data_IF_559748057058
#
_entry.id   IF_559748057058
#
_cell.length_a   1.000
_cell.length_b   1.000
_cell.length_c   1.000
_cell.angle_alpha   90.00
_cell.angle_beta   90.00
_cell.angle_gamma   90.00
#
_symmetry.space_group_name_H-M   'P 1'
#
loop_
_entity.id
_entity.type
_entity.pdbx_description
1 polymer ?
#
# COMPACT_ATOMS: atom_id res chain seq x y z
N UNK A 1 -29.54 -48.13 -35.70
CA UNK A 1 -28.05 -47.39 -35.01
C UNK A 1 -28.69 -45.95 -34.25
N UNK A 2 -28.00 -46.34 -33.02
CA UNK A 2 -28.22 -45.10 -31.97
C UNK A 2 -27.08 -43.77 -31.84
N UNK A 3 -27.17 -42.93 -31.79
CA UNK A 3 -26.34 -42.21 -32.31
C UNK A 3 -26.12 -41.33 -31.17
N UNK A 4 -24.86 -41.82 -29.99
CA UNK A 4 -24.48 -41.00 -29.11
C UNK A 4 -24.23 -39.76 -29.62
N UNK A 5 -25.12 -38.76 -29.46
CA UNK A 5 -24.39 -37.57 -29.70
C UNK A 5 -24.93 -36.36 -29.35
N UNK A 6 -25.81 -36.67 -28.65
CA UNK A 6 -26.90 -36.01 -27.66
C UNK A 6 -26.50 -36.13 -25.98
N UNK A 7 -25.08 -36.94 -25.43
CA UNK A 7 -24.57 -36.49 -24.09
C UNK A 7 -23.76 -35.93 -23.75
N UNK A 8 -23.15 -35.41 -24.90
CA UNK A 8 -21.89 -34.99 -24.72
C UNK A 8 -22.02 -33.47 -24.75
N UNK A 9 -22.52 -32.75 -25.19
CA UNK A 9 -22.95 -31.49 -25.36
C UNK A 9 -23.61 -31.10 -23.90
N UNK A 10 -24.56 -31.83 -22.71
CA UNK A 10 -24.73 -31.21 -22.00
C UNK A 10 -23.91 -31.62 -20.56
N UNK A 11 -22.68 -32.29 -20.19
CA UNK A 11 -21.49 -32.54 -19.43
C UNK A 11 -20.66 -30.98 -20.12
N UNK A 12 -20.68 -30.41 -20.98
CA UNK A 12 -19.91 -29.22 -21.12
C UNK A 12 -20.80 -27.87 -20.89
N UNK A 13 -21.70 -27.70 -20.99
CA UNK A 13 -22.76 -26.29 -19.90
C UNK A 13 -22.44 -26.64 -19.01
N UNK A 14 -22.20 -27.81 -17.94
CA UNK A 14 -22.35 -28.06 -16.24
C UNK A 14 -20.89 -27.62 -15.83
N UNK A 15 -20.07 -27.56 -16.85
CA UNK A 15 -18.97 -27.16 -16.01
C UNK A 15 -18.65 -25.92 -16.17
N UNK A 16 -18.98 -24.66 -16.83
CA UNK A 16 -19.68 -23.32 -17.29
C UNK A 16 -20.29 -22.54 -15.99
N UNK A 17 -20.88 -23.26 -15.55
CA UNK A 17 -21.97 -23.10 -14.86
C UNK A 17 -21.69 -23.18 -13.12
N UNK A 18 -20.11 -23.41 -12.59
CA UNK A 18 -19.69 -23.64 -11.66
C UNK A 18 -19.07 -22.56 -10.79
N UNK A 19 -18.61 -21.33 -11.92
CA UNK A 19 -17.97 -20.45 -11.96
C UNK A 19 -19.17 -19.08 -11.38
N UNK A 20 -20.03 -19.03 -10.68
CA UNK A 20 -20.59 -18.21 -9.79
C UNK A 20 -20.82 -18.23 -8.54
N UNK A 21 -20.48 -18.16 -7.50
CA UNK A 21 -20.43 -18.19 -6.09
C UNK A 21 -19.60 -17.35 -5.17
N UNK A 22 -18.26 -17.10 -5.43
CA UNK A 22 -16.76 -16.40 -4.63
C UNK A 22 -16.54 -15.31 -5.55
N UNK A 23 -17.12 -14.61 -5.88
CA UNK A 23 -16.75 -12.80 -6.19
C UNK A 23 -16.67 -11.64 -5.21
N UNK A 24 -16.64 -12.15 -4.51
CA UNK A 24 -15.99 -11.99 -2.66
C UNK A 24 -14.73 -12.17 -2.56
N UNK A 25 -13.78 -10.72 -3.17
CA UNK A 25 -11.97 -11.17 -2.50
C UNK A 25 -11.56 -11.64 -3.56
N UNK A 26 -10.88 -11.34 -4.52
CA UNK A 26 -10.64 -11.56 -5.49
C UNK A 26 -9.78 -10.65 -6.00
N UNK A 27 -8.29 -9.97 -5.12
CA UNK A 27 -7.60 -8.87 -5.75
C UNK A 27 -7.61 -8.64 -7.22
N UNK A 28 -8.63 -7.21 -7.15
CA UNK A 28 -8.20 -7.22 -9.22
C UNK A 28 -6.65 -6.73 -9.32
N UNK A 29 -6.13 -6.96 -10.71
CA UNK A 29 -4.39 -6.17 -10.59
C UNK A 29 -4.71 -5.30 -11.69
N UNK A 30 -4.72 -3.55 -11.14
CA UNK A 30 -5.26 -3.15 -12.42
C UNK A 30 -3.44 -2.71 -12.74
N UNK A 31 -2.64 -2.91 -12.43
CA UNK A 31 -0.88 -2.27 -13.03
C UNK A 31 -0.52 -3.67 -13.20
N UNK A 32 -1.04 -4.51 -14.08
CA UNK A 32 -0.52 -6.06 -14.46
C UNK A 32 -0.10 -5.84 -15.94
N UNK A 33 -0.25 -4.61 -16.66
CA UNK A 33 0.25 -4.41 -17.77
C UNK A 33 1.36 -3.80 -17.93
N UNK A 34 1.81 -2.97 -16.68
CA UNK A 34 2.84 -2.08 -16.58
C UNK A 34 4.14 -2.87 -16.38
N UNK A 35 4.99 -1.63 -16.36
CA UNK A 35 6.63 -2.79 -16.57
C UNK A 35 7.03 -2.97 -14.92
N UNK A 36 7.29 -4.09 -14.51
CA UNK A 36 7.54 -4.25 -13.09
C UNK A 36 8.48 -3.21 -12.25
N UNK A 37 8.03 -2.32 -11.42
CA UNK A 37 8.75 -1.44 -10.44
C UNK A 37 9.93 -2.10 -9.95
N UNK A 38 10.13 -3.53 -9.32
CA UNK A 38 10.91 -4.32 -8.76
C UNK A 38 10.62 -5.56 -9.50
N UNK A 39 11.87 -6.08 -9.58
CA UNK A 39 12.19 -7.42 -9.82
C UNK A 39 12.63 -8.60 -9.18
N UNK A 40 11.67 -9.14 -8.29
CA UNK A 40 12.22 -10.13 -7.16
C UNK A 40 11.46 -11.51 -7.65
N UNK A 41 12.00 -12.38 -7.35
CA UNK A 41 11.42 -14.46 -7.67
C UNK A 41 10.98 -14.53 -6.79
N UNK A 42 9.85 -14.24 -6.72
CA UNK A 42 8.84 -14.58 -5.65
C UNK A 42 7.35 -14.85 -5.71
N UNK A 43 6.60 -16.01 -5.55
CA UNK A 43 5.21 -15.89 -6.19
C UNK A 43 4.23 -14.83 -6.00
N UNK A 44 4.29 -14.08 -5.00
CA UNK A 44 3.99 -12.64 -4.55
C UNK A 44 4.73 -11.58 -5.30
N UNK A 45 5.42 -11.50 -6.93
CA UNK A 45 5.67 -10.23 -7.24
C UNK A 45 4.66 -9.71 -8.11
N UNK A 46 3.84 -9.98 -8.91
CA UNK A 46 2.50 -9.56 -8.81
C UNK A 46 1.65 -8.20 -7.93
N UNK A 47 1.92 -8.80 -6.94
CA UNK A 47 1.26 -8.30 -5.47
C UNK A 47 1.89 -7.23 -4.82
N UNK A 48 2.98 -7.41 -4.89
CA UNK A 48 4.27 -6.43 -4.73
C UNK A 48 4.22 -4.79 -5.62
N UNK A 49 4.03 -5.67 -6.57
CA UNK A 49 3.96 -4.72 -7.96
C UNK A 49 2.57 -3.61 -7.41
N UNK A 50 2.05 -4.43 -8.25
CA UNK A 50 0.78 -4.10 -7.66
C UNK A 50 0.53 -2.70 -6.45
N UNK A 51 1.06 -3.41 -5.54
CA UNK A 51 1.10 -2.14 -4.18
C UNK A 51 2.00 -1.41 -4.00
N UNK A 52 3.58 -1.61 -4.43
CA UNK A 52 3.99 -0.30 -4.55
C UNK A 52 3.24 0.77 -6.08
N UNK A 53 2.61 0.16 -7.37
CA UNK A 53 1.80 1.52 -8.40
C UNK A 53 1.20 1.89 -7.51
N UNK A 54 0.04 0.51 -6.38
CA UNK A 54 -1.11 1.65 -5.75
C UNK A 54 -0.64 2.65 -4.80
N UNK A 55 0.33 2.36 -4.48
CA UNK A 55 1.20 3.45 -3.52
C UNK A 55 1.72 4.83 -3.75
N UNK A 56 2.44 4.67 -5.10
CA UNK A 56 2.81 5.75 -5.60
C UNK A 56 2.13 6.73 -6.17
N UNK A 57 0.91 5.78 -6.54
CA UNK A 57 -0.50 6.64 -7.43
C UNK A 57 -1.15 7.19 -6.39
N UNK A 58 -1.62 6.89 -5.08
CA UNK A 58 -1.91 7.29 -3.97
C UNK A 58 -1.47 8.53 -3.36
N UNK A 59 -0.04 8.79 -3.18
CA UNK A 59 1.07 10.03 -2.51
C UNK A 59 0.99 10.90 -3.65
N UNK A 60 1.07 10.34 -5.37
CA UNK A 60 1.22 12.04 -5.80
C UNK A 60 -0.58 12.55 -5.74
N UNK A 61 -1.59 11.59 -5.92
CA UNK A 61 -2.63 11.96 -5.46
C UNK A 61 -3.05 13.04 -4.56
N UNK A 62 -1.92 12.98 -3.25
CA UNK A 62 -1.93 13.76 -2.11
C UNK A 62 -1.10 14.38 -2.01
N UNK A 63 -0.12 13.94 -2.72
CA UNK A 63 1.27 15.31 -2.39
C UNK A 63 1.49 15.89 -3.21
N UNK A 64 1.39 15.86 -5.05
CA UNK A 64 2.00 16.33 -5.82
C UNK A 64 0.71 16.59 -6.72
N UNK A 65 0.03 18.04 -5.99
CA UNK A 65 -1.70 18.68 -6.54
C UNK A 65 -0.99 19.22 -7.71
N UNK A 66 0.36 19.86 -8.19
CA UNK A 66 0.67 20.70 -8.69
C UNK A 66 1.49 20.47 -9.50
N UNK A 67 2.05 18.63 -9.47
CA UNK A 67 2.69 17.75 -10.45
C UNK A 67 4.10 17.94 -10.60
N UNK A 68 4.76 19.36 -9.84
CA UNK A 68 6.36 19.41 -10.06
C UNK A 68 7.01 19.03 -8.76
N UNK A 69 6.48 18.20 -8.17
CA UNK A 69 7.75 17.40 -7.16
C UNK A 69 7.19 16.09 -6.88
N UNK A 70 7.78 14.74 -7.77
CA UNK A 70 7.62 13.89 -7.35
C UNK A 70 9.07 13.50 -6.40
N UNK A 71 9.81 13.97 -6.16
CA UNK A 71 10.81 13.55 -4.87
C UNK A 71 10.53 13.67 -4.05
N UNK A 72 9.28 15.17 -4.01
CA UNK A 72 9.20 15.82 -2.33
C UNK A 72 7.62 14.79 -1.54
N UNK A 73 7.04 14.01 -2.37
CA UNK A 73 6.17 13.25 -2.21
C UNK A 73 6.18 11.99 -1.29
N UNK A 74 7.39 11.40 -1.19
CA UNK A 74 8.34 10.92 -0.21
C UNK A 74 8.59 11.50 1.31
N UNK A 75 9.05 12.33 0.91
CA UNK A 75 9.91 13.29 1.72
C UNK A 75 9.13 13.57 3.09
N UNK A 76 7.71 13.86 2.37
CA UNK A 76 6.39 14.55 2.80
C UNK A 76 5.92 13.39 3.51
N UNK A 77 5.38 12.38 2.80
CA UNK A 77 4.76 10.70 4.06
C UNK A 77 5.70 10.79 4.70
N UNK A 78 7.20 10.33 4.85
CA UNK A 78 8.14 10.01 5.87
C UNK A 78 7.61 10.63 7.00
N UNK A 79 8.03 11.94 6.77
CA UNK A 79 7.68 13.37 7.78
C UNK A 79 6.34 12.96 8.36
N UNK A 80 5.48 12.80 7.72
CA UNK A 80 4.17 13.07 8.69
C UNK A 80 3.89 11.79 8.95
N UNK A 81 5.07 10.09 8.97
CA UNK A 81 5.20 9.38 9.96
C UNK A 81 5.47 9.44 10.93
N UNK A 82 6.79 9.88 11.00
CA UNK A 82 7.99 10.18 11.63
C UNK A 82 7.00 11.30 13.11
N UNK A 83 6.25 12.33 12.17
CA UNK A 83 5.69 13.63 13.40
C UNK A 83 4.28 12.51 14.03
N UNK A 84 4.07 11.72 13.48
CA UNK A 84 2.62 10.57 13.88
C UNK A 84 1.24 11.67 13.29
N UNK A 85 1.27 12.26 12.09
CA UNK A 85 0.45 12.96 11.61
C UNK A 85 -0.19 12.36 10.47
N UNK A 86 0.23 11.36 9.95
CA UNK A 86 -0.12 10.24 8.64
C UNK A 86 -1.56 9.64 9.27
N UNK A 87 -2.77 10.28 8.12
CA UNK A 87 -4.37 10.06 8.54
C UNK A 87 -4.40 8.96 7.78
N UNK A 88 -4.66 8.07 7.43
CA UNK A 88 -4.32 6.75 6.69
C UNK A 88 -5.27 6.93 5.90
N UNK A 89 -6.85 6.73 6.21
CA UNK A 89 -7.92 7.01 5.64
C UNK A 89 -8.52 8.37 4.47
N UNK A 90 -7.38 9.31 4.55
CA UNK A 90 -7.78 10.44 3.86
C UNK A 90 -6.85 10.16 2.84
N UNK A 91 -6.03 8.96 2.83
CA UNK A 91 -5.12 8.72 1.07
C UNK A 91 -5.52 8.02 0.78
N UNK A 92 -6.13 6.49 1.34
CA UNK A 92 -6.48 4.97 0.97
C UNK A 92 -7.57 5.03 0.18
N UNK A 93 -7.50 4.14 -0.91
CA UNK A 93 -8.46 3.64 -1.73
C UNK A 93 -9.26 2.27 -1.49
N UNK A 94 -10.48 2.22 -2.07
CA UNK A 94 -11.05 0.90 -1.91
C UNK A 94 -9.84 -0.42 -2.30
N UNK A 95 -9.49 0.39 -3.52
CA UNK A 95 -8.18 -1.02 -3.97
C UNK A 95 -6.74 -0.66 -3.16
N UNK A 96 -6.47 -0.38 -2.12
CA UNK A 96 -5.09 -0.20 -1.45
C UNK A 96 -6.09 -1.02 -0.15
N UNK A 97 -6.80 -1.35 0.29
CA UNK A 97 -7.58 -1.99 1.36
C UNK A 97 -8.02 -3.78 1.18
N UNK A 98 -7.60 -3.49 -0.14
CA UNK A 98 -8.28 -5.09 -1.11
C UNK A 98 -6.51 -5.33 -1.06
N UNK A 99 -5.68 -4.67 -1.54
CA UNK A 99 -4.18 -4.75 -1.49
C UNK A 99 -3.51 -5.21 -0.07
N UNK A 100 -4.13 -4.58 0.77
CA UNK A 100 -3.59 -4.17 2.05
C UNK A 100 -3.93 -6.13 2.98
N UNK A 101 -5.22 -6.64 2.39
CA UNK A 101 -5.76 -7.78 2.92
C UNK A 101 -5.24 -8.92 2.10
N UNK A 102 -5.13 -8.77 0.89
CA UNK A 102 -4.16 -9.92 -0.08
C UNK A 102 -3.02 -9.62 0.59
N UNK A 103 -2.23 -8.53 0.93
CA UNK A 103 -0.47 -8.89 1.40
C UNK A 103 -0.69 -9.59 2.76
N UNK A 104 -1.58 -8.99 3.68
CA UNK A 104 -2.38 -9.83 4.98
C UNK A 104 -1.83 -11.44 4.66
N UNK A 105 -2.89 -11.99 3.27
CA UNK A 105 -3.02 -13.54 3.23
C UNK A 105 -1.79 -14.31 2.68
N UNK A 106 -0.61 -13.51 2.27
CA UNK A 106 0.99 -13.62 1.27
C UNK A 106 1.88 -14.25 2.25
N UNK A 107 2.71 -14.35 1.40
CA UNK A 107 4.25 -14.70 2.64
C UNK A 107 5.07 -13.35 2.75
N UNK A 108 4.36 -11.88 2.06
CA UNK A 108 4.59 -10.63 2.65
C UNK A 108 4.92 -10.14 3.97
N UNK A 109 3.56 -10.57 3.86
CA UNK A 109 3.11 -10.23 5.65
C UNK A 109 3.53 -11.45 6.66
N UNK A 110 3.59 -11.09 7.74
CA UNK A 110 3.82 -12.32 8.65
C UNK A 110 3.40 -11.14 10.10
N UNK A 111 2.25 -11.72 11.15
CA UNK A 111 1.37 -10.74 12.02
C UNK A 111 0.78 -9.40 11.43
N UNK A 112 0.64 -9.11 9.97
CA UNK A 112 -0.22 -7.89 10.16
C UNK A 112 0.66 -6.64 9.45
N UNK A 113 2.02 -7.54 9.55
CA UNK A 113 3.36 -6.63 9.13
C UNK A 113 4.46 -7.01 8.32
N UNK A 114 5.07 -6.15 7.12
CA UNK A 114 6.17 -7.06 6.30
C UNK A 114 6.99 -7.64 7.07
N UNK A 115 7.48 -9.19 6.75
CA UNK A 115 7.64 -9.85 6.79
C UNK A 115 9.74 -9.33 6.66
N UNK A 116 10.20 -8.64 7.38
CA UNK A 116 11.31 -7.70 7.23
C UNK A 116 12.39 -9.07 7.05
N UNK A 117 12.54 -10.69 7.22
CA UNK A 117 13.31 -12.04 6.76
C UNK A 117 13.06 -12.74 6.13
N UNK A 118 11.72 -12.40 5.59
CA UNK A 118 11.32 -13.21 4.38
C UNK A 118 12.62 -13.29 3.00
N UNK A 119 12.59 -13.97 1.78
CA UNK A 119 12.85 -14.08 0.66
C UNK A 119 12.87 -13.21 -0.03
N UNK A 120 11.80 -12.36 -0.34
CA UNK A 120 11.03 -11.32 -0.59
C UNK A 120 11.97 -9.97 0.22
N UNK A 121 11.53 -9.82 1.06
CA UNK A 121 12.32 -8.65 1.69
C UNK A 121 14.29 -8.90 1.18
N UNK A 122 15.18 -10.18 1.73
CA UNK A 122 16.00 -10.29 1.11
C UNK A 122 16.48 -9.49 -0.20
N UNK A 123 15.63 -9.94 -1.01
CA UNK A 123 15.86 -9.37 -2.81
C UNK A 123 15.24 -7.86 -2.95
N UNK A 124 14.51 -7.27 -1.72
CA UNK A 124 14.28 -6.45 -1.99
C UNK A 124 15.51 -5.14 -1.58
N UNK A 125 16.16 -5.46 0.08
CA UNK A 125 16.94 -4.84 0.64
C UNK A 125 18.07 -5.00 -0.39
N UNK A 126 18.77 -6.63 -0.74
CA UNK A 126 19.86 -6.66 -1.36
C UNK A 126 19.80 -6.11 -3.15
N UNK A 127 18.70 -5.12 -3.45
CA UNK A 127 18.53 -4.53 -5.02
C UNK A 127 18.81 -2.93 -4.25
N UNK A 128 18.36 -2.63 -3.59
CA UNK A 128 18.43 -1.32 -3.05
C UNK A 128 19.79 -0.72 -3.82
N UNK A 129 19.73 0.40 -4.60
CA UNK A 129 21.04 0.82 -5.92
C UNK A 129 22.02 1.46 -4.88
N UNK A 130 21.97 2.21 -3.84
CA UNK A 130 22.63 2.88 -3.10
C UNK A 130 23.38 1.88 -2.17
N UNK A 131 24.96 1.68 -2.57
CA UNK A 131 25.60 0.49 -1.83
C UNK A 131 25.79 0.70 0.01
N UNK A 132 26.06 2.09 0.06
CA UNK A 132 25.99 2.04 1.81
C UNK A 132 25.19 2.05 2.24
N UNK A 133 23.70 2.25 1.74
CA UNK A 133 22.65 2.17 2.70
C UNK A 133 22.37 0.63 2.10
N UNK A 134 22.46 0.29 1.08
CA UNK A 134 21.78 -1.23 0.91
C UNK A 134 22.63 -1.97 2.33
N UNK A 135 24.04 -1.61 2.45
CA UNK A 135 25.14 -2.17 3.35
C UNK A 135 25.13 -2.28 4.69
N UNK A 136 24.37 -0.87 4.98
CA UNK A 136 23.77 -0.53 6.59
C UNK A 136 22.56 -0.73 6.45
N UNK A 137 21.68 -1.09 5.58
CA UNK A 137 20.14 -1.96 5.90
C UNK A 137 20.72 -3.58 6.26
N UNK A 138 20.90 -3.56 5.51
CA UNK A 138 21.34 -5.44 5.57
C UNK A 138 22.34 -5.84 6.86
N UNK A 139 23.21 -4.75 7.13
CA UNK A 139 23.69 -5.17 8.39
C UNK A 139 23.16 -5.17 9.35
N UNK A 140 22.01 -4.15 9.91
CA UNK A 140 21.39 -3.93 10.57
C UNK A 140 19.81 -5.28 11.15
N UNK A 141 19.42 -5.39 10.09
CA UNK A 141 18.64 -7.09 9.65
C UNK A 141 19.30 -8.05 9.76
N UNK A 142 20.69 -8.14 9.60
CA UNK A 142 21.68 -9.42 9.92
C UNK A 142 21.76 -9.27 11.51
N UNK A 143 21.72 -8.01 11.99
CA UNK A 143 21.92 -7.80 13.71
C UNK A 143 21.01 -7.52 14.25
N UNK A 144 19.65 -8.41 13.81
CA UNK A 144 18.01 -7.86 14.07
C UNK A 144 17.53 -6.87 14.66
N UNK A 145 18.46 -5.63 14.17
CA UNK A 145 18.70 -4.17 15.03
C UNK A 145 17.62 -3.34 13.98
N UNK A 146 17.17 -3.69 13.01
CA UNK A 146 16.45 -2.79 11.93
C UNK A 146 14.80 -2.10 12.60
N UNK A 147 15.14 -1.40 13.49
CA UNK A 147 14.20 -1.30 14.53
C UNK A 147 13.79 0.63 13.69
N UNK A 148 12.03 0.49 13.98
CA UNK A 148 11.78 1.72 12.81
C UNK A 148 12.44 3.11 13.48
N UNK A 149 12.98 3.12 15.11
CA UNK A 149 13.81 4.60 14.75
C UNK A 149 15.09 4.47 14.47
N UNK A 150 15.43 3.62 13.79
CA UNK A 150 16.59 3.71 13.01
C UNK A 150 16.28 3.86 11.77
N UNK A 151 15.45 2.89 11.04
CA UNK A 151 15.19 3.09 9.62
C UNK A 151 14.26 4.18 9.09
N UNK A 152 13.59 4.94 9.96
CA UNK A 152 12.59 6.48 9.36
C UNK A 152 13.75 6.94 9.33
N UNK A 153 14.20 7.44 10.25
CA UNK A 153 15.69 8.70 10.25
C UNK A 153 16.40 8.30 9.21
N UNK A 154 16.80 7.21 8.67
CA UNK A 154 17.93 6.46 7.75
C UNK A 154 16.62 6.60 6.20
N UNK A 155 15.35 6.29 5.93
CA UNK A 155 15.00 7.12 4.72
C UNK A 155 14.26 8.24 4.48
N UNK A 156 14.25 9.07 5.71
CA UNK A 156 14.13 10.38 5.95
C UNK A 156 15.53 10.93 5.06
N UNK A 157 16.57 10.87 5.40
CA UNK A 157 18.04 11.40 5.01
C UNK A 157 17.69 10.79 3.36
N UNK A 158 17.59 9.55 3.08
CA UNK A 158 17.40 8.97 1.55
C UNK A 158 16.31 9.43 1.01
N UNK A 159 15.31 9.99 1.22
CA UNK A 159 13.93 9.91 0.58
C UNK A 159 13.93 11.16 -0.85
N UNK A 160 14.92 11.64 -1.32
CA UNK A 160 14.82 11.99 -2.46
C UNK A 160 15.15 10.77 -3.56
N UNK A 161 16.15 10.12 -2.87
CA UNK A 161 16.63 8.71 -3.93
C UNK A 161 15.24 7.52 -4.19
N UNK A 162 13.64 7.78 -3.67
CA UNK A 162 13.10 7.08 -3.61
C UNK A 162 12.69 7.02 -4.64
N UNK A 163 12.28 8.27 -5.46
CA UNK A 163 11.97 8.28 -6.77
C UNK A 163 12.36 7.52 -8.13
N UNK A 164 13.82 7.47 -7.83
CA UNK A 164 15.05 6.39 -8.52
C UNK A 164 15.02 5.12 -8.30
N UNK A 165 14.75 4.64 -6.61
CA UNK A 165 15.02 3.73 -6.25
C UNK A 165 13.54 2.66 -5.69
N UNK A 166 12.92 2.16 -6.83
CA UNK A 166 11.35 1.19 -6.44
C UNK A 166 11.81 0.49 -4.93
N UNK A 167 13.09 -0.20 -5.06
CA UNK A 167 13.24 -1.09 -3.74
C UNK A 167 13.30 -0.23 -2.91
N UNK A 168 13.86 0.66 -2.19
CA UNK A 168 13.34 1.44 -1.46
C UNK A 168 12.16 1.90 -1.23
N UNK A 169 11.30 2.26 -2.03
CA UNK A 169 9.90 2.66 -1.86
C UNK A 169 8.85 1.79 -1.54
N UNK A 170 9.09 0.50 -2.32
CA UNK A 170 8.63 -0.58 -1.94
C UNK A 170 8.59 -1.38 -0.42
N UNK A 171 9.87 -1.28 0.29
CA UNK A 171 9.74 -1.50 1.39
C UNK A 171 9.29 -0.46 2.42
N UNK A 172 9.00 1.15 1.80
CA UNK A 172 8.56 2.03 2.77
C UNK A 172 7.30 1.95 2.55
N UNK A 173 6.79 1.42 1.50
CA UNK A 173 5.20 0.80 1.55
C UNK A 173 4.97 0.15 2.32
N UNK A 174 5.43 -1.31 2.20
CA UNK A 174 5.09 -2.24 2.76
C UNK A 174 5.43 -2.38 4.08
N UNK A 175 5.95 -1.90 4.74
CA UNK A 175 6.59 -1.65 6.09
C UNK A 175 5.90 -0.66 7.10
N UNK A 176 5.56 0.65 5.98
CA UNK A 176 4.47 1.72 7.09
C UNK A 176 3.31 2.25 6.51
N UNK A 177 3.01 2.06 5.33
CA UNK A 177 1.33 2.38 4.87
C UNK A 177 0.36 1.06 4.79
N UNK A 178 1.02 -0.08 4.14
CA UNK A 178 -0.11 -1.27 3.96
C UNK A 178 -0.05 -1.72 5.31
N UNK A 179 0.71 -2.12 6.54
CA UNK A 179 0.07 -2.53 7.49
C UNK A 179 -0.89 -1.34 8.72
N UNK A 180 -1.21 -0.06 8.13
CA UNK A 180 -2.25 0.48 8.50
C UNK A 180 -3.41 0.27 7.88
N UNK A 181 -3.33 -0.29 6.96
CA UNK A 181 -4.67 -0.47 6.15
C UNK A 181 -5.13 -2.12 6.52
N UNK A 182 -4.69 -3.25 7.21
CA UNK A 182 -4.89 -4.36 7.32
C UNK A 182 -6.15 -5.06 8.25
N UNK A 183 -6.14 -3.97 9.12
CA UNK A 183 -7.32 -4.09 10.20
C UNK A 183 -8.85 -2.90 9.57
N UNK A 184 -9.01 -1.90 8.04
CA UNK A 184 -9.53 -1.25 8.04
C UNK A 184 -10.44 -1.70 7.12
N UNK A 185 -11.39 -1.27 7.15
CA UNK A 185 -12.66 -1.58 6.20
C UNK A 185 -13.36 -0.28 5.04
N UNK A 186 -14.08 -0.81 4.30
CA UNK A 186 -14.27 0.60 3.15
C UNK A 186 -15.09 1.80 3.86
N UNK A 187 -15.73 1.45 4.84
CA UNK A 187 -16.67 2.10 5.80
C UNK A 187 -16.01 3.64 6.88
N UNK A 188 -14.24 3.15 6.42
CA UNK A 188 -13.36 3.46 7.19
C UNK A 188 -12.82 4.94 6.62
N UNK A 189 -13.22 4.55 5.54
CA UNK A 189 -12.54 5.46 4.35
C UNK A 189 -13.22 7.46 4.45
N UNK A 190 -12.76 8.38 4.45
CA UNK A 190 -12.92 9.24 4.19
C UNK A 190 -13.90 9.52 2.65
N UNK A 191 -14.86 9.89 2.38
CA UNK A 191 -15.44 10.25 1.31
C UNK A 191 -14.75 11.07 0.40
N UNK A 192 -13.84 10.95 -0.64
CA UNK A 192 -13.32 11.92 -1.34
C UNK A 192 -14.33 12.75 -2.17
N UNK A 193 -15.08 13.91 -1.44
CA UNK A 193 -16.08 14.78 -2.29
C UNK A 193 -15.34 15.30 -3.69
N UNK A 194 -15.79 15.04 -4.57
CA UNK A 194 -16.01 15.55 -5.89
C UNK A 194 -15.52 17.28 -6.21
N UNK A 195 -14.65 17.58 -5.97
CA UNK A 195 -14.05 19.07 -5.98
C UNK A 195 -14.60 19.33 -7.36
N UNK A 196 -16.08 19.40 -7.74
CA UNK A 196 -16.46 20.21 -9.36
C UNK A 196 -16.75 21.58 -8.22
N UNK A 197 -16.12 22.24 -8.99
CA UNK A 197 -16.89 24.03 -8.43
C UNK A 197 -18.15 23.61 -8.79
N UNK A 198 -18.76 23.71 -7.47
CA UNK A 198 -19.90 24.13 -7.34
C UNK A 198 -20.51 25.68 -7.74
N UNK A 199 -20.42 25.99 -9.10
CA UNK A 199 -20.68 27.09 -9.63
C UNK A 199 -22.16 27.91 -9.23
N UNK A 200 -22.00 28.18 -7.49
CA UNK A 200 -22.36 29.01 -6.78
C UNK A 200 -21.82 29.88 -6.33
N UNK A 201 -23.01 31.01 -6.62
CA UNK A 201 -22.66 32.26 -5.45
C UNK A 201 -22.14 32.05 -4.32
N UNK A 202 -21.14 32.35 -3.82
CA UNK A 202 -20.35 31.74 -2.41
C UNK A 202 -22.02 33.08 -1.85
N UNK A 203 -22.60 32.34 -0.61
CA UNK A 203 -23.49 33.21 0.47
C UNK A 203 -22.75 33.27 1.66
N UNK A 204 -21.79 34.21 2.44
CA UNK A 204 -21.52 34.42 3.04
C UNK A 204 -22.31 34.18 4.19
N UNK A 205 -23.64 34.99 4.68
CA UNK A 205 -24.50 34.91 4.83
C UNK A 205 -25.59 33.33 5.46
N UNK A 206 -25.07 32.31 4.73
CA UNK A 206 -25.39 30.77 5.18
C UNK A 206 -24.24 30.28 5.90
N UNK A 207 -24.89 30.26 7.37
CA UNK A 207 -24.10 29.03 8.53
C UNK A 207 -23.86 27.84 7.48
N UNK A 208 -22.96 27.21 7.62
CA UNK A 208 -22.15 25.95 7.44
C UNK A 208 -23.29 24.78 7.88
N UNK A 209 -24.27 24.55 7.40
CA UNK A 209 -24.81 23.17 7.81
C UNK A 209 -23.98 21.50 8.28
N UNK A 210 -23.80 21.85 9.85
CA UNK A 210 -22.66 20.73 10.28
C UNK A 210 -23.40 19.65 10.35
N UNK A 211 -23.88 19.35 9.44
CA UNK A 211 -24.32 17.24 9.25
C UNK A 211 -23.51 16.37 8.76
N UNK A 212 -22.14 17.09 8.14
CA UNK A 212 -20.93 16.40 7.76
C UNK A 212 -20.37 15.48 9.32
N UNK A 213 -21.44 14.34 9.19
CA UNK A 213 -20.58 13.52 10.09
C UNK A 213 -19.10 13.45 9.95
N UNK A 214 -18.13 13.82 10.91
CA UNK A 214 -16.70 13.81 10.81
C UNK A 214 -16.54 12.58 11.08
N UNK A 215 -16.01 11.35 10.50
CA UNK A 215 -15.43 10.06 10.75
C UNK A 215 -14.30 10.37 11.58
N UNK A 216 -13.90 9.52 12.11
CA UNK A 216 -12.79 9.51 13.25
C UNK A 216 -11.30 9.46 12.26
N UNK A 217 -10.30 10.51 12.36
CA UNK A 217 -9.14 10.47 12.18
C UNK A 217 -8.55 9.20 12.42
N UNK A 218 -8.21 8.08 11.35
CA UNK A 218 -7.48 7.29 12.45
C UNK A 218 -5.71 7.82 11.65
N UNK A 219 -4.55 7.62 13.03
CA UNK A 219 -3.60 7.94 12.98
C UNK A 219 -2.66 7.03 12.67
N UNK A 220 -1.93 6.37 12.26
CA UNK A 220 -0.80 5.90 12.48
C UNK A 220 -0.32 5.51 13.89
N UNK A 221 -0.69 4.50 14.45
CA UNK A 221 -0.42 4.03 16.06
C UNK A 221 1.26 3.15 16.31
N UNK A 222 1.92 3.31 16.73
CA UNK A 222 3.37 2.13 17.02
C UNK A 222 3.03 1.53 18.57
N UNK A 223 3.97 0.64 18.32
CA UNK A 223 3.91 -0.54 19.44
C UNK A 223 4.94 0.46 20.55
N UNK A 224 4.25 0.08 21.79
CA UNK A 224 4.95 1.22 22.76
C UNK A 224 6.62 0.96 23.54
N UNK A 225 7.09 2.04 23.19
CA UNK A 225 8.57 2.42 24.07
C UNK A 225 8.65 1.67 25.18
N UNK A 226 8.92 0.48 25.47
CA UNK A 226 9.72 -0.08 26.80
C UNK A 226 10.86 0.78 26.96
N UNK A 227 11.05 1.87 27.48
CA UNK A 227 12.38 2.46 27.76
C UNK A 227 13.22 1.30 28.36
N UNK A 228 14.61 0.64 28.15
CA UNK A 228 15.67 0.53 29.02
C UNK A 228 16.35 1.98 29.34
N UNK A 229 15.80 1.75 30.66
CA UNK A 229 17.27 2.76 31.35
C UNK A 229 17.90 1.18 31.82
N UNK A 230 19.34 1.76 31.44
CA UNK A 230 20.69 0.84 32.16
C UNK A 230 21.82 1.62 31.94
#
# INVERSE_FOLDING_TARGET
>A
MKTPFFSLILIVILTLSSCNQNKKNQLEYKYSSEAPMVKCDSPDSLLVNEAIYEFEKNLNAAFNKDGRNTARIYTTFINQIIQKRFVVNEFATPHSLEIAKALNQSSVFKNETFDVNSDLSNCLFNSIKNNNLRTSLNSLKKANSLRDNVLLPTFQNEARNFYNDKYISTILALKYYYPLLVKMEEKDLVEKLDATPQNGTINFNKTPNTNQTIKPQIKAEQPGHEGHNH
#
